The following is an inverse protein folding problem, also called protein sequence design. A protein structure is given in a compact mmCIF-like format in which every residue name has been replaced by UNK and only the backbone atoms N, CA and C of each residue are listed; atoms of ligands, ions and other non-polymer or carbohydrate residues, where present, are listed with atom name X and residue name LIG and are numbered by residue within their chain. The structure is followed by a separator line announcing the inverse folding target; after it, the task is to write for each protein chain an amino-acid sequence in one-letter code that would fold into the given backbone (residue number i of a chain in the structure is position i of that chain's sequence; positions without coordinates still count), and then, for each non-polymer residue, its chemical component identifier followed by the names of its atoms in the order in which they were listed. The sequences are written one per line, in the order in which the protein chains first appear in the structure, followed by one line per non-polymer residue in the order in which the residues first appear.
data_IF_140266296445
#
_entry.id   IF_140266296445
#
_cell.length_a   1.000
_cell.length_b   1.000
_cell.length_c   1.000
_cell.angle_alpha   90.00
_cell.angle_beta   90.00
_cell.angle_gamma   90.00
#
_symmetry.space_group_name_H-M   'P 1'
#
loop_
_entity.id
_entity.type
_entity.pdbx_description
1 polymer ?
#
# COMPACT_ATOMS: atom_id res chain seq x y z
N UNK A 1 3.45 48.25 -9.61
CA UNK A 1 4.52 47.10 -9.37
C UNK A 1 5.09 46.58 -8.50
N UNK A 2 6.01 47.57 -7.68
CA UNK A 2 6.54 47.09 -6.21
C UNK A 2 5.56 46.33 -5.30
N UNK A 3 4.28 46.84 -4.89
CA UNK A 3 3.46 46.51 -4.06
C UNK A 3 3.13 44.78 -4.43
N UNK A 4 2.59 44.60 -6.34
CA UNK A 4 2.41 43.10 -6.58
C UNK A 4 3.60 42.37 -6.14
N UNK A 5 5.00 42.69 -6.42
CA UNK A 5 6.07 42.12 -6.53
C UNK A 5 6.13 41.65 -4.88
N UNK A 6 6.35 42.88 -3.96
CA UNK A 6 6.16 42.61 -2.51
C UNK A 6 5.36 41.20 -2.10
N UNK A 7 4.21 41.28 -2.33
CA UNK A 7 2.94 40.71 -1.94
C UNK A 7 2.88 39.03 -2.58
N UNK A 8 3.49 38.76 -3.56
CA UNK A 8 4.92 37.53 -4.65
C UNK A 8 5.18 37.14 -3.60
N UNK A 9 6.18 37.61 -3.29
CA UNK A 9 8.10 36.98 -2.17
C UNK A 9 7.10 37.05 -0.89
N UNK A 10 5.96 37.55 -0.35
CA UNK A 10 5.89 36.88 0.82
C UNK A 10 4.82 36.02 0.54
N UNK A 11 4.29 35.49 -0.16
CA UNK A 11 3.50 34.15 -0.70
C UNK A 11 4.09 33.22 -0.87
N UNK A 12 5.58 33.42 -1.56
CA UNK A 12 6.47 32.62 -1.86
C UNK A 12 7.47 32.32 -0.37
N UNK A 13 7.81 33.28 0.34
CA UNK A 13 7.93 32.60 1.66
C UNK A 13 7.28 32.35 2.97
N UNK A 14 5.44 32.30 2.87
CA UNK A 14 4.71 31.57 3.39
C UNK A 14 4.64 29.61 3.22
N UNK A 15 4.96 29.17 1.78
CA UNK A 15 5.06 28.28 1.42
C UNK A 15 6.31 27.36 2.11
N UNK A 16 6.65 27.43 3.60
CA UNK A 16 6.53 26.41 3.94
C UNK A 16 6.78 25.15 3.18
N UNK A 17 7.61 24.16 2.85
CA UNK A 17 7.28 22.86 2.32
C UNK A 17 7.66 21.64 3.87
N UNK A 18 7.37 22.12 4.83
CA UNK A 18 7.22 21.56 6.27
C UNK A 18 6.15 20.41 6.14
N UNK A 19 5.33 20.44 5.56
CA UNK A 19 4.29 19.22 5.56
C UNK A 19 4.14 17.98 4.42
N UNK A 20 5.66 18.25 4.23
CA UNK A 20 6.25 16.78 3.49
C UNK A 20 7.78 16.22 4.12
N UNK A 21 7.15 16.62 5.17
CA UNK A 21 8.08 15.95 6.33
C UNK A 21 8.15 14.91 7.46
N UNK A 22 6.41 14.58 6.98
CA UNK A 22 5.96 13.43 7.91
C UNK A 22 6.32 11.93 7.11
N UNK A 23 6.22 10.68 7.96
CA UNK A 23 6.35 9.42 7.27
C UNK A 23 5.15 9.83 6.51
N UNK A 24 5.18 9.32 5.13
CA UNK A 24 4.18 8.92 4.30
C UNK A 24 3.34 7.42 4.38
N UNK A 25 3.77 6.77 5.49
CA UNK A 25 3.53 5.46 5.79
C UNK A 25 4.23 4.95 4.52
N UNK A 26 3.94 3.42 4.73
CA UNK A 26 4.41 2.28 4.06
C UNK A 26 3.46 1.12 3.66
N UNK A 27 2.95 1.09 2.52
CA UNK A 27 1.89 0.01 2.13
C UNK A 27 2.14 -1.43 2.18
N UNK A 28 2.60 -2.68 2.40
CA UNK A 28 3.40 -3.49 2.20
C UNK A 28 2.70 -4.81 2.23
N UNK A 29 2.89 -6.00 1.61
CA UNK A 29 2.49 -7.11 2.09
C UNK A 29 2.80 -8.22 1.07
N UNK A 30 2.54 -9.69 1.37
CA UNK A 30 2.49 -10.76 0.66
C UNK A 30 1.64 -11.74 0.27
N UNK A 31 1.00 -12.31 -0.59
CA UNK A 31 0.83 -13.87 -0.41
C UNK A 31 0.97 -14.79 -0.50
N UNK A 32 0.39 -15.89 -0.47
CA UNK A 32 0.48 -17.61 -0.75
C UNK A 32 -0.56 -18.11 -1.68
N UNK A 33 -0.27 -18.48 -2.64
CA UNK A 33 -1.18 -18.82 -3.95
C UNK A 33 -0.74 -20.40 -3.72
N UNK A 34 -1.01 -21.16 -4.46
CA UNK A 34 -1.26 -23.06 -4.40
C UNK A 34 -1.74 -23.01 -5.74
N UNK A 35 -0.89 -24.10 -6.53
CA UNK A 35 -2.14 -24.86 -7.90
C UNK A 35 -1.95 -25.81 -6.81
N UNK A 36 -2.94 -26.52 -7.42
CA UNK A 36 -3.31 -28.24 -7.14
C UNK A 36 -4.19 -28.77 -8.07
N UNK A 37 -4.60 -29.97 -7.72
CA UNK A 37 -4.50 -30.88 -8.88
C UNK A 37 -5.14 -32.54 -7.85
N UNK A 38 -6.20 -32.51 -7.71
CA UNK A 38 -6.68 -33.96 -6.97
C UNK A 38 -7.01 -35.13 -7.79
N UNK A 39 -5.80 -35.81 -7.45
CA UNK A 39 -5.48 -37.09 -7.83
C UNK A 39 -6.53 -38.47 -7.72
N UNK A 40 -6.84 -38.16 -5.94
CA UNK A 40 -7.92 -38.95 -5.43
C UNK A 40 -8.84 -38.47 -4.43
N UNK A 41 -9.78 -38.83 -4.25
CA UNK A 41 -10.58 -38.50 -3.41
C UNK A 41 -11.70 -39.26 -2.67
N UNK A 42 -11.90 -39.53 -1.80
CA UNK A 42 -13.25 -40.36 -1.13
C UNK A 42 -14.68 -39.98 -1.65
N UNK A 43 -15.09 -38.34 -1.72
CA UNK A 43 -15.74 -37.70 -2.50
C UNK A 43 -15.76 -37.94 -4.31
N UNK A 44 -16.09 -38.79 -5.03
CA UNK A 44 -15.51 -38.94 -6.41
C UNK A 44 -16.11 -37.76 -7.49
N UNK A 45 -16.78 -36.93 -7.06
CA UNK A 45 -17.18 -35.43 -7.26
C UNK A 45 -15.61 -34.61 -7.37
N UNK A 46 -14.95 -34.46 -6.63
CA UNK A 46 -14.02 -34.06 -6.43
C UNK A 46 -12.26 -33.95 -6.91
N UNK A 47 -12.54 -35.72 -7.74
CA UNK A 47 -11.36 -36.20 -8.35
C UNK A 47 -11.54 -35.19 -9.92
N UNK A 48 -10.38 -35.42 -10.14
CA UNK A 48 -9.61 -34.66 -11.37
C UNK A 48 -9.71 -33.03 -11.21
N UNK A 49 -10.30 -32.47 -10.13
CA UNK A 49 -10.35 -31.22 -9.79
C UNK A 49 -9.29 -30.48 -9.75
N UNK A 50 -8.90 -29.27 -10.44
CA UNK A 50 -7.48 -28.44 -10.50
C UNK A 50 -7.89 -27.11 -9.88
N UNK A 51 -6.87 -26.20 -9.91
CA UNK A 51 -7.47 -25.03 -9.49
C UNK A 51 -6.47 -24.06 -8.95
N UNK A 52 -6.39 -23.19 -8.96
CA UNK A 52 -5.62 -22.25 -8.05
C UNK A 52 -6.40 -21.92 -6.73
N UNK A 53 -5.89 -21.25 -5.62
CA UNK A 53 -6.14 -21.37 -4.14
C UNK A 53 -5.28 -20.23 -3.48
N UNK A 54 -5.93 -19.30 -3.48
CA UNK A 54 -5.24 -18.44 -2.28
C UNK A 54 -5.31 -18.92 -0.95
N UNK A 55 -3.99 -19.22 -0.58
CA UNK A 55 -4.39 -19.56 1.14
C UNK A 55 -3.96 -19.01 1.97
N UNK A 56 -3.10 -17.50 2.09
CA UNK A 56 -3.28 -16.38 2.41
C UNK A 56 -3.26 -14.83 1.65
N UNK A 57 -3.36 -13.66 1.97
CA UNK A 57 -3.22 -12.30 1.32
C UNK A 57 -2.66 -11.52 2.79
N UNK A 58 -1.81 -10.86 3.58
CA UNK A 58 -1.15 -9.92 3.90
C UNK A 58 -0.95 -8.58 3.80
N UNK A 59 -1.97 -7.59 4.18
CA UNK A 59 -1.91 -6.00 3.72
C UNK A 59 -1.11 -5.61 5.30
N UNK A 60 0.18 -4.93 5.05
CA UNK A 60 0.67 -4.14 6.17
C UNK A 60 1.23 -3.07 6.11
N UNK A 61 0.19 -2.07 6.74
CA UNK A 61 0.46 -0.87 6.71
C UNK A 61 1.17 0.09 7.94
N UNK A 62 2.56 0.52 7.45
CA UNK A 62 3.39 0.67 8.50
C UNK A 62 3.53 2.29 8.91
N UNK A 63 3.39 3.21 9.54
CA UNK A 63 3.57 5.03 10.00
C UNK A 63 4.54 4.81 11.50
N UNK A 64 5.53 5.34 10.52
CA UNK A 64 6.13 6.28 12.24
C UNK A 64 5.10 7.07 13.01
N UNK A 65 4.79 7.17 14.26
CA UNK A 65 3.79 7.92 15.02
C UNK A 65 4.68 9.01 15.36
N UNK A 66 6.20 9.04 15.98
CA UNK A 66 6.60 9.70 16.33
C UNK A 66 7.04 10.86 15.63
N UNK A 67 6.57 12.27 16.18
CA UNK A 67 6.92 13.88 16.27
C UNK A 67 8.32 13.76 16.61
N UNK A 68 9.70 13.92 15.51
CA UNK A 68 10.65 14.46 15.98
C UNK A 68 11.46 14.88 15.10
#
# INVERSE_FOLDING_TARGET
MKKYFLHAVICLLLSSPAVLWGDAGKISGYFFGDYYYVLKSHNTELEERNGFQFRRVYFDYDKNLSDA
#
